data_IF_070522632640
#
_entry.id   IF_070522632640
#
_cell.length_a   1.000
_cell.length_b   1.000
_cell.length_c   1.000
_cell.angle_alpha   90.00
_cell.angle_beta   90.00
_cell.angle_gamma   90.00
#
_symmetry.space_group_name_H-M   'P 1'
#
loop_
_entity.id
_entity.type
_entity.pdbx_description
1 polymer ?
#
# COMPACT_ATOMS: atom_id res chain seq x y z
N UNK A 1 21.64 -0.65 -20.60
CA UNK A 1 21.07 -2.40 -20.12
C UNK A 1 22.52 -2.35 -18.99
N UNK A 2 21.55 -2.01 -17.38
CA UNK A 2 22.31 -2.05 -16.02
C UNK A 2 22.51 -3.79 -15.85
N UNK A 3 23.96 -4.22 -15.95
CA UNK A 3 24.67 -5.23 -15.57
C UNK A 3 23.61 -5.58 -13.86
N UNK A 4 22.92 -6.32 -14.11
CA UNK A 4 22.80 -6.75 -12.76
C UNK A 4 23.70 -7.60 -11.90
N UNK A 5 24.04 -6.90 -10.54
CA UNK A 5 24.68 -7.53 -9.78
C UNK A 5 25.00 -8.78 -9.00
N UNK A 6 25.95 -9.18 -8.75
CA UNK A 6 25.61 -11.12 -8.14
C UNK A 6 25.26 -10.83 -6.57
N UNK A 7 25.26 -9.80 -6.47
CA UNK A 7 24.60 -9.01 -5.08
C UNK A 7 22.71 -9.16 -4.68
N UNK A 8 22.61 -8.27 -6.00
CA UNK A 8 20.96 -8.39 -6.23
C UNK A 8 20.38 -9.38 -6.40
N UNK A 9 21.05 -10.35 -7.21
CA UNK A 9 20.37 -11.80 -7.51
C UNK A 9 20.16 -12.36 -6.53
N UNK A 10 21.39 -12.15 -5.60
CA UNK A 10 21.59 -12.85 -4.35
C UNK A 10 20.27 -12.43 -3.59
N UNK A 11 19.92 -11.07 -3.36
CA UNK A 11 19.10 -10.16 -2.48
C UNK A 11 17.88 -10.53 -3.10
N UNK A 12 17.70 -10.96 -4.01
CA UNK A 12 16.36 -11.06 -4.83
C UNK A 12 16.07 -12.63 -4.38
N UNK A 13 17.23 -13.72 -4.05
CA UNK A 13 16.94 -14.72 -3.87
C UNK A 13 16.55 -15.07 -2.65
N UNK A 14 17.20 -14.45 -1.61
CA UNK A 14 16.82 -14.06 -0.16
C UNK A 14 15.49 -13.39 0.00
N UNK A 15 14.98 -12.34 -0.62
CA UNK A 15 14.11 -11.44 -0.62
C UNK A 15 13.02 -11.57 -1.66
N UNK A 16 12.95 -12.61 -2.52
CA UNK A 16 12.18 -12.54 -3.43
C UNK A 16 11.10 -11.40 -3.40
N UNK A 17 11.01 -10.23 -4.71
CA UNK A 17 10.03 -9.30 -4.50
C UNK A 17 9.14 -9.62 -5.52
N UNK A 18 7.84 -9.43 -5.22
CA UNK A 18 6.67 -9.72 -6.68
C UNK A 18 6.58 -8.22 -7.13
N UNK A 19 6.67 -7.99 -7.85
CA UNK A 19 6.46 -6.49 -8.61
C UNK A 19 4.55 -6.56 -9.14
N UNK A 20 4.04 -7.24 -8.59
CA UNK A 20 2.67 -6.91 -8.87
C UNK A 20 2.51 -6.04 -9.72
N UNK A 21 2.03 -5.99 -11.13
CA UNK A 21 1.64 -5.45 -11.96
C UNK A 21 0.18 -5.02 -11.82
N UNK A 22 -0.73 -4.46 -11.06
CA UNK A 22 -2.22 -4.86 -11.03
C UNK A 22 -2.48 -4.39 -12.72
N UNK A 23 -3.55 -4.04 -13.21
CA UNK A 23 -3.63 -3.58 -14.65
C UNK A 23 -5.25 -3.04 -14.14
N UNK A 24 -5.12 -1.94 -15.03
CA UNK A 24 -6.53 -0.93 -14.50
C UNK A 24 -7.85 -1.75 -15.54
N UNK A 25 -8.58 -1.79 -14.87
CA UNK A 25 -10.11 -2.67 -15.27
C UNK A 25 -11.33 -1.54 -15.63
N UNK A 26 -11.23 -0.75 -14.94
CA UNK A 26 -12.23 0.57 -14.43
C UNK A 26 -11.17 1.47 -14.17
N UNK A 27 -11.89 2.96 -14.98
CA UNK A 27 -11.60 4.40 -14.66
C UNK A 27 -11.51 4.28 -13.30
N UNK A 28 -10.55 5.73 -12.95
CA UNK A 28 -10.31 6.06 -11.59
C UNK A 28 -11.76 7.05 -11.07
N UNK A 29 -12.53 7.00 -10.81
CA UNK A 29 -13.87 7.47 -10.33
C UNK A 29 -13.56 8.75 -9.46
N UNK A 30 -13.12 8.35 -7.91
CA UNK A 30 -12.94 9.23 -6.90
C UNK A 30 -11.34 9.40 -6.24
N UNK A 31 -11.07 10.73 -6.19
CA UNK A 31 -9.24 10.70 -5.62
C UNK A 31 -10.10 11.46 -4.03
N UNK A 32 -10.08 10.91 -2.78
CA UNK A 32 -10.13 11.25 -1.72
C UNK A 32 -8.74 11.50 -0.78
N UNK A 33 -7.93 12.55 -1.58
CA UNK A 33 -6.65 12.53 -1.11
C UNK A 33 -6.31 13.06 0.55
N UNK A 34 -7.07 13.02 1.36
CA UNK A 34 -7.30 13.72 3.02
C UNK A 34 -5.90 13.34 3.29
N UNK A 35 -5.76 13.84 4.34
CA UNK A 35 -4.83 13.36 5.70
C UNK A 35 -4.60 12.52 5.94
N UNK A 36 -4.02 11.53 6.79
CA UNK A 36 -4.12 10.26 7.20
C UNK A 36 -4.85 10.63 8.87
N UNK A 37 -5.48 9.91 9.28
CA UNK A 37 -6.25 10.01 10.91
C UNK A 37 -7.55 11.27 10.58
N UNK A 38 -7.92 11.50 9.30
CA UNK A 38 -9.07 12.92 9.66
C UNK A 38 -9.78 11.92 8.66
N UNK A 39 -10.46 10.60 9.43
CA UNK A 39 -11.91 9.79 9.10
C UNK A 39 -11.64 8.78 7.74
N UNK A 40 -10.35 8.73 6.81
CA UNK A 40 -10.19 8.15 5.57
C UNK A 40 -10.78 6.90 5.60
N UNK A 41 -10.67 6.09 6.39
CA UNK A 41 -11.16 4.83 6.85
C UNK A 41 -12.72 4.51 7.32
N UNK A 42 -13.72 5.70 7.01
CA UNK A 42 -14.93 5.62 7.19
C UNK A 42 -15.45 6.33 6.06
N UNK A 43 -14.82 6.85 5.46
CA UNK A 43 -14.57 7.33 4.06
C UNK A 43 -14.66 6.26 2.81
N UNK A 44 -13.64 5.55 3.30
CA UNK A 44 -13.18 4.32 3.06
C UNK A 44 -14.83 3.25 2.81
N UNK A 45 -15.08 3.13 3.89
CA UNK A 45 -16.61 2.63 3.88
C UNK A 45 -17.60 2.95 2.76
N UNK A 46 -17.83 4.61 3.21
CA UNK A 46 -18.85 5.18 2.99
C UNK A 46 -18.55 4.74 1.33
N UNK A 47 -17.61 5.26 0.76
CA UNK A 47 -17.42 5.06 -0.81
C UNK A 47 -18.01 3.55 -1.30
N UNK A 48 -17.51 2.49 -0.67
CA UNK A 48 -17.97 1.03 -0.63
C UNK A 48 -19.20 0.53 -0.79
N UNK A 49 -19.78 1.80 0.27
CA UNK A 49 -21.10 1.33 0.51
C UNK A 49 -22.39 2.01 -0.51
N UNK A 50 -21.50 3.10 -1.08
CA UNK A 50 -22.03 4.02 -2.51
C UNK A 50 -21.49 3.46 -3.53
N UNK A 51 -21.38 1.76 -3.69
CA UNK A 51 -20.88 1.21 -4.49
C UNK A 51 -20.01 1.36 -5.92
N UNK A 52 -18.67 2.19 -5.02
CA UNK A 52 -17.50 2.55 -5.58
C UNK A 52 -16.56 0.70 -5.82
N UNK A 53 -16.11 0.82 -6.80
CA UNK A 53 -15.26 -0.73 -6.99
C UNK A 53 -14.60 -0.64 -5.97
N UNK A 54 -13.60 -1.30 -5.43
CA UNK A 54 -12.85 -1.47 -4.67
C UNK A 54 -11.78 -0.24 -4.33
N UNK A 55 -12.34 0.28 -2.79
CA UNK A 55 -11.70 1.88 -2.61
C UNK A 55 -10.51 1.57 -1.56
N UNK A 56 -9.36 1.89 -2.18
CA UNK A 56 -7.66 2.30 -1.66
C UNK A 56 -7.42 2.71 -0.67
N UNK A 57 -6.86 1.70 0.61
CA UNK A 57 -6.93 2.54 1.52
C UNK A 57 -5.56 2.34 2.38
N UNK A 58 -4.59 3.33 3.05
CA UNK A 58 -3.45 2.47 4.00
C UNK A 58 -3.21 1.05 4.33
N UNK A 59 -4.50 0.72 4.44
CA UNK A 59 -4.63 -0.93 5.30
C UNK A 59 -4.84 -1.95 4.04
N UNK A 60 -4.71 -1.56 2.76
CA UNK A 60 -5.20 -2.43 1.44
C UNK A 60 -3.70 -2.50 0.94
N UNK A 61 -2.50 -1.72 1.76
CA UNK A 61 -1.30 -2.47 1.09
C UNK A 61 -1.04 -3.49 1.41
N UNK A 62 -1.22 -4.88 0.81
CA UNK A 62 -0.08 -6.10 1.17
C UNK A 62 1.11 -6.56 0.34
N UNK A 63 1.81 -7.39 0.72
CA UNK A 63 3.12 -8.04 0.43
C UNK A 63 3.88 -6.67 0.56
N UNK A 64 4.85 -7.05 -0.59
CA UNK A 64 5.54 -6.34 -1.49
C UNK A 64 4.99 -5.02 -1.79
N UNK A 65 3.55 -4.35 -2.10
CA UNK A 65 3.47 -3.27 -2.60
C UNK A 65 4.21 -1.70 -1.42
N UNK A 66 4.49 -1.84 -0.86
CA UNK A 66 5.07 -1.03 0.29
C UNK A 66 6.84 -0.68 -0.73
N UNK A 67 7.19 -1.71 -0.76
CA UNK A 67 8.77 -1.17 -1.76
C UNK A 67 8.25 -0.94 -3.07
N UNK A 68 7.04 -0.95 -3.42
CA UNK A 68 6.75 -0.51 -4.62
C UNK A 68 6.26 1.15 -5.28
N UNK A 69 5.86 1.54 -3.65
CA UNK A 69 5.20 2.44 -3.28
C UNK A 69 6.55 3.53 -2.99
N UNK A 70 7.68 3.02 -1.95
CA UNK A 70 8.52 3.61 -1.77
C UNK A 70 9.78 4.02 -3.07
N UNK A 71 9.81 2.87 -3.74
CA UNK A 71 10.45 2.74 -5.39
C UNK A 71 10.24 4.02 -6.29
N UNK A 72 8.60 4.80 -6.11
CA UNK A 72 8.09 5.80 -6.70
C UNK A 72 8.28 6.63 -5.86
N UNK A 73 7.79 7.16 -4.33
CA UNK A 73 8.91 7.96 -3.55
C UNK A 73 10.22 8.23 -4.22
N UNK A 74 10.67 6.87 -3.76
CA UNK A 74 11.94 7.91 -4.29
C UNK A 74 12.78 7.98 -5.30
N UNK A 75 12.18 7.53 -7.08
CA UNK A 75 12.29 8.14 -8.01
C UNK A 75 11.76 9.59 -8.17
N UNK A 76 10.89 10.04 -7.77
CA UNK A 76 10.19 11.08 -7.19
C UNK A 76 11.09 12.36 -6.72
N UNK A 77 11.27 11.72 -5.34
CA UNK A 77 12.47 12.52 -4.84
C UNK A 77 13.60 12.68 -5.52
N UNK A 78 14.14 11.46 -6.01
CA UNK A 78 15.67 11.96 -6.28
C UNK A 78 15.45 12.96 -8.08
N UNK A 79 14.65 12.62 -8.76
CA UNK A 79 14.38 13.08 -9.70
C UNK A 79 12.93 13.98 -9.79
N UNK A 80 13.10 15.40 -9.29
CA UNK A 80 11.98 16.25 -9.14
C UNK A 80 11.49 16.57 -10.61
N UNK A 81 12.04 16.48 -11.92
CA UNK A 81 11.60 16.27 -13.25
C UNK A 81 10.62 15.19 -13.58
N UNK A 82 10.66 13.75 -13.19
CA UNK A 82 9.98 12.52 -13.38
C UNK A 82 8.33 13.14 -13.64
N UNK A 83 8.08 12.65 -14.79
CA UNK A 83 6.80 12.73 -14.77
C UNK A 83 5.93 11.45 -13.95
N UNK A 84 5.43 11.36 -12.71
CA UNK A 84 4.56 10.29 -12.54
C UNK A 84 3.55 10.66 -12.79
N UNK A 85 2.83 9.25 -13.72
CA UNK A 85 1.85 8.98 -14.76
C UNK A 85 0.62 8.25 -13.86
N UNK A 86 -0.37 8.15 -15.10
CA UNK A 86 -1.35 6.81 -15.07
C UNK A 86 -0.71 5.37 -15.28
N UNK A 87 0.14 5.33 -16.16
CA UNK A 87 1.14 3.89 -15.89
C UNK A 87 1.91 2.94 -14.34
N UNK A 88 2.10 4.71 -13.77
CA UNK A 88 2.80 4.37 -12.31
C UNK A 88 2.23 3.58 -11.53
N UNK A 89 0.14 4.98 -11.47
CA UNK A 89 -0.34 4.66 -9.98
C UNK A 89 -1.32 3.30 -10.51
N UNK A 90 -1.47 2.82 -12.21
CA UNK A 90 -1.81 1.74 -12.45
C UNK A 90 -1.03 0.39 -11.97
N UNK A 91 -0.09 -0.05 -11.73
CA UNK A 91 0.50 -0.63 -11.17
C UNK A 91 0.08 -1.36 -9.60
N UNK A 92 0.03 -0.07 -9.20
CA UNK A 92 -0.12 0.04 -7.32
C UNK A 92 -1.76 0.26 -7.13
N UNK A 93 -2.77 0.79 -7.52
CA UNK A 93 -3.56 1.01 -7.60
C UNK A 93 -4.71 1.01 -8.63
N UNK A 94 -4.76 0.11 -9.68
CA UNK A 94 -4.94 -0.30 -10.75
C UNK A 94 -6.52 -0.84 -10.81
N UNK A 95 -6.45 -1.75 -9.59
CA UNK A 95 -7.87 -2.54 -9.64
C UNK A 95 -8.50 -1.97 -8.77
N UNK A 96 -8.08 -0.50 -8.31
CA UNK A 96 -9.59 0.32 -7.26
C UNK A 96 -10.19 1.14 -8.20
N UNK A 97 -11.54 1.85 -7.63
CA UNK A 97 -12.18 2.67 -8.42
C UNK A 97 -12.10 4.09 -7.77
N UNK A 98 -11.98 4.15 -6.64
CA UNK A 98 -11.32 5.31 -5.51
C UNK A 98 -10.40 4.99 -4.63
N UNK A 99 -9.94 5.87 -4.66
CA UNK A 99 -8.34 5.99 -3.27
C UNK A 99 -8.35 7.03 -2.22
N UNK A 100 -8.05 6.22 -0.85
CA UNK A 100 -8.16 6.93 0.03
C UNK A 100 -6.78 6.93 0.97
N UNK A 101 -6.64 7.57 2.01
CA UNK A 101 -5.70 7.37 2.77
C UNK A 101 -3.98 8.30 2.48
N UNK A 102 -3.31 7.36 3.53
CA UNK A 102 -1.68 7.69 2.79
C UNK A 102 -1.31 6.37 1.51
N UNK A 103 0.10 6.92 1.52
CA UNK A 103 0.77 6.90 -0.23
C UNK A 103 -0.07 7.30 -1.40
N UNK A 104 -1.08 7.39 -1.70
CA UNK A 104 -2.10 8.13 -2.41
C UNK A 104 -2.01 9.33 -2.28
N UNK A 105 -2.12 10.27 -1.41
CA UNK A 105 -2.58 11.35 -0.39
C UNK A 105 -1.03 11.93 -0.31
N UNK A 106 -0.13 11.21 -1.03
CA UNK A 106 1.54 12.07 -0.91
C UNK A 106 1.93 11.96 -2.16
N UNK A 107 1.30 11.61 -3.41
CA UNK A 107 0.62 12.46 -4.87
C UNK A 107 -0.15 12.72 -5.03
N UNK A 108 -0.89 13.76 -4.45
CA UNK A 108 -2.35 14.36 -4.76
C UNK A 108 -2.38 15.17 -6.08
N UNK A 109 -0.94 15.68 -6.02
CA UNK A 109 -1.58 17.02 -7.44
C UNK A 109 -1.21 15.58 -8.78
N UNK A 110 0.00 14.83 -8.86
CA UNK A 110 0.20 14.03 -9.55
C UNK A 110 -1.34 12.98 -10.51
N UNK A 111 -1.76 12.04 -8.83
CA UNK A 111 -3.59 11.34 -9.23
C UNK A 111 -3.68 12.63 -10.10
N UNK A 112 -4.24 13.69 -9.50
CA UNK A 112 -5.10 14.72 -9.82
C UNK A 112 -5.20 15.02 -11.46
N UNK A 113 -4.10 15.02 -11.49
CA UNK A 113 -3.00 15.23 -12.93
C UNK A 113 -3.30 14.50 -13.93
N UNK A 114 -3.07 12.80 -13.50
CA UNK A 114 -3.61 11.32 -14.07
C UNK A 114 -4.68 11.21 -14.43
N UNK A 115 -5.54 11.38 -13.61
CA UNK A 115 -7.27 11.02 -13.43
C UNK A 115 -8.12 12.49 -13.50
N UNK A 116 -7.94 13.60 -14.49
CA UNK A 116 -8.70 14.31 -14.39
C UNK A 116 -10.30 14.48 -14.52
N UNK A 117 -10.63 13.17 -14.92
CA UNK A 117 -12.32 12.71 -14.57
C UNK A 117 -12.46 12.44 -13.32
N UNK A 118 -11.92 12.20 -12.29
CA UNK A 118 -11.98 11.78 -10.65
C UNK A 118 -12.77 12.94 -10.14
N UNK A 119 -13.53 12.71 -9.35
CA UNK A 119 -13.92 13.35 -8.84
C UNK A 119 -13.04 13.88 -7.40
N UNK A 120 -12.57 14.85 -6.97
CA UNK A 120 -11.45 15.25 -6.11
C UNK A 120 -12.20 15.43 -4.66
N UNK A 121 -12.71 14.81 -3.98
CA UNK A 121 -12.97 14.66 -2.75
C UNK A 121 -12.06 15.92 -1.63
N UNK A 122 -12.96 16.69 -0.97
CA UNK A 122 -12.30 18.19 -0.43
C UNK A 122 -12.43 16.99 0.83
N UNK A 123 -11.44 17.34 1.50
CA UNK A 123 -11.43 16.62 3.07
C UNK A 123 -12.74 17.48 3.90
N UNK A 124 -13.13 18.37 3.89
CA UNK A 124 -14.49 19.24 4.39
C UNK A 124 -15.71 18.33 4.47
N UNK A 125 -15.94 17.62 2.92
CA UNK A 125 -17.14 16.61 2.91
C UNK A 125 -16.80 15.22 3.40
N UNK A 126 -15.84 15.13 4.61
CA UNK A 126 -15.53 13.65 4.74
C UNK A 126 -15.89 14.34 6.62
N UNK A 127 -16.42 14.96 6.78
CA UNK A 127 -16.93 15.38 8.13
C UNK A 127 -17.65 14.68 9.43
N UNK A 128 -17.91 12.90 8.32
CA UNK A 128 -18.58 12.07 9.29
C UNK A 128 -20.03 12.50 8.46
N UNK A 129 -20.41 12.98 6.86
CA UNK A 129 -22.03 13.15 7.00
C UNK A 129 -22.27 12.72 5.88
N UNK A 130 -23.20 12.10 5.98
CA UNK A 130 -23.49 11.38 4.48
C UNK A 130 -23.94 12.35 3.16
N UNK A 131 -24.94 13.19 3.70
CA UNK A 131 -25.18 14.70 2.63
C UNK A 131 -24.53 15.21 1.72
N UNK A 132 -23.42 15.59 2.42
CA UNK A 132 -22.38 16.64 2.28
C UNK A 132 -21.57 15.66 1.34
N UNK A 133 -21.72 14.27 0.92
CA UNK A 133 -20.55 13.24 0.41
C UNK A 133 -21.39 12.98 -0.84
N UNK A 134 -22.51 12.43 -0.47
CA UNK A 134 -24.13 12.15 -1.65
C UNK A 134 -23.84 13.30 -2.35
N UNK A 135 -24.27 14.34 -1.83
CA UNK A 135 -24.22 15.77 -2.82
C UNK A 135 -23.18 15.78 -3.75
N UNK A 136 -21.84 15.49 -3.41
CA UNK A 136 -20.46 16.07 -3.68
C UNK A 136 -20.73 15.06 -5.24
N UNK A 137 -20.97 13.37 -4.59
CA UNK A 137 -20.59 12.62 -5.39
C UNK A 137 -21.92 12.69 -6.60
N UNK A 138 -23.12 13.08 -6.62
CA UNK A 138 -24.30 13.09 -7.38
C UNK A 138 -24.58 11.56 -7.11
N UNK A 139 -25.13 11.18 -5.81
CA UNK A 139 -25.68 9.78 -5.42
C UNK A 139 -26.70 10.06 -4.47
N UNK A 140 -27.66 9.14 -4.79
CA UNK A 140 -29.07 9.36 -3.62
C UNK A 140 -28.53 8.96 -1.98
N UNK A 141 -28.59 9.85 -1.11
CA UNK A 141 -27.77 8.95 0.66
C UNK A 141 -29.05 7.90 1.00
N UNK A 142 -27.92 7.01 0.95
CA UNK A 142 -28.49 6.02 1.54
C UNK A 142 -28.75 5.69 3.28
N UNK A 143 -29.73 5.32 3.51
CA UNK A 143 -31.09 5.31 5.10
C UNK A 143 -29.17 5.04 6.27
N UNK A 144 -28.69 4.25 5.97
CA UNK A 144 -27.68 3.78 6.72
C UNK A 144 -26.79 5.04 7.21
N UNK A 145 -26.74 4.55 8.85
CA UNK A 145 -25.70 5.43 9.50
C UNK A 145 -24.08 5.74 8.53
N UNK A 146 -23.71 6.85 8.87
CA UNK A 146 -22.19 7.05 8.04
C UNK A 146 -21.25 6.40 8.99
N UNK A 147 -20.25 5.25 8.53
CA UNK A 147 -20.00 4.05 8.86
C UNK A 147 -18.66 4.97 10.00
N UNK A 148 -18.00 4.43 10.66
CA UNK A 148 -17.02 4.69 11.83
C UNK A 148 -16.25 3.88 11.52
N UNK A 149 -14.92 4.01 11.09
CA UNK A 149 -13.66 3.20 11.13
C UNK A 149 -12.83 3.62 11.80
N UNK A 150 -11.51 2.67 12.26
CA UNK A 150 -10.52 2.97 12.62
C UNK A 150 -10.04 3.40 14.67
N UNK A 151 -11.22 3.69 15.19
CA UNK A 151 -11.18 3.37 16.37
C UNK A 151 -10.20 2.67 17.02
N UNK A 152 -9.49 3.49 18.33
CA UNK A 152 -8.18 3.20 18.55
C UNK A 152 -8.40 1.82 18.89
N UNK A 153 -9.39 0.93 19.70
CA UNK A 153 -9.11 -0.24 20.21
C UNK A 153 -9.26 -0.94 18.84
N UNK A 154 -9.98 -0.91 18.15
CA UNK A 154 -9.88 -1.55 16.52
C UNK A 154 -8.40 -1.53 16.10
N UNK A 155 -7.93 -0.46 15.97
CA UNK A 155 -6.82 -0.06 15.52
C UNK A 155 -5.73 -0.81 16.19
N UNK A 156 -5.69 -0.89 17.52
CA UNK A 156 -4.48 -1.47 18.50
C UNK A 156 -4.39 -3.38 17.84
N UNK A 157 -5.86 -3.66 17.90
CA UNK A 157 -6.11 -5.01 17.76
C UNK A 157 -5.41 -5.30 16.33
N UNK A 158 -6.09 -4.75 15.14
CA UNK A 158 -5.48 -4.94 14.04
C UNK A 158 -4.10 -4.56 13.50
N UNK A 159 -3.32 -3.83 14.25
CA UNK A 159 -2.10 -4.01 14.32
C UNK A 159 -0.77 -5.18 14.89
N UNK A 160 -1.77 -5.73 16.11
CA UNK A 160 -1.21 -6.70 16.13
C UNK A 160 -1.18 -8.35 15.64
N UNK A 161 -2.58 -8.35 15.15
CA UNK A 161 -2.94 -8.99 13.66
C UNK A 161 -1.78 -9.42 12.58
N UNK A 162 -1.76 -7.85 12.00
CA UNK A 162 -1.00 -7.46 10.85
C UNK A 162 0.36 -7.65 10.83
N UNK A 163 1.07 -7.63 12.27
CA UNK A 163 1.93 -7.84 12.37
C UNK A 163 2.50 -9.77 12.91
N UNK A 164 1.54 -10.30 12.88
CA UNK A 164 2.18 -11.69 13.08
C UNK A 164 2.94 -12.05 12.04
N UNK A 165 2.38 -12.70 10.61
CA UNK A 165 3.17 -13.07 9.88
C UNK A 165 4.55 -12.36 9.37
N UNK A 166 5.06 -11.51 10.33
CA UNK A 166 6.16 -10.28 9.94
C UNK A 166 7.30 -11.35 11.12
N UNK A 167 6.59 -11.58 12.30
CA UNK A 167 7.15 -12.26 13.57
C UNK A 167 7.46 -13.18 13.15
N UNK A 168 6.62 -14.12 12.16
CA UNK A 168 6.77 -15.78 12.04
C UNK A 168 7.62 -15.92 11.20
N UNK A 169 8.12 -14.35 10.00
CA UNK A 169 9.16 -14.49 9.32
C UNK A 169 10.12 -14.53 9.81
N UNK A 170 9.77 -13.31 10.19
CA UNK A 170 11.48 -13.46 11.42
C UNK A 170 12.11 -14.45 11.96
N UNK A 171 11.11 -15.33 12.67
CA UNK A 171 11.29 -16.33 13.46
C UNK A 171 12.23 -17.25 12.92
N UNK A 172 11.32 -17.74 11.27
CA UNK A 172 12.32 -18.94 10.49
C UNK A 172 13.42 -17.99 9.68
N UNK A 173 13.52 -16.90 8.95
CA UNK A 173 14.60 -16.28 9.27
C UNK A 173 15.68 -16.77 9.83
N UNK A 174 15.57 -16.10 11.27
CA UNK A 174 16.61 -16.30 12.62
C UNK A 174 17.13 -17.37 12.36
N UNK A 175 16.19 -18.99 12.47
CA UNK A 175 16.20 -20.20 12.64
C UNK A 175 16.95 -20.54 11.23
N UNK A 176 17.09 -20.28 10.35
CA UNK A 176 17.56 -20.59 8.94
C UNK A 176 19.08 -20.03 9.20
N UNK A 177 19.50 -18.54 9.44
CA UNK A 177 20.96 -18.07 9.74
C UNK A 177 21.53 -19.02 11.00
N UNK A 178 20.62 -18.98 12.10
CA UNK A 178 21.68 -19.74 13.04
C UNK A 178 22.15 -21.21 12.48
N UNK A 179 21.05 -21.78 11.83
CA UNK A 179 21.19 -23.09 11.08
C UNK A 179 22.59 -23.11 9.94
N UNK A 180 22.95 -22.31 9.28
CA UNK A 180 23.81 -22.41 8.43
C UNK A 180 25.14 -21.76 9.39
N UNK A 181 25.09 -21.02 10.15
CA UNK A 181 26.64 -20.73 11.01
C UNK A 181 26.82 -21.71 12.09
N UNK A 182 25.85 -23.19 12.46
CA UNK A 182 26.08 -24.26 12.98
C UNK A 182 26.49 -25.27 11.91
N UNK A 183 26.31 -25.22 10.98
CA UNK A 183 27.03 -26.01 9.56
C UNK A 183 28.01 -25.57 9.27
N UNK A 184 28.58 -24.61 9.44
CA UNK A 184 29.73 -23.47 9.06
C UNK A 184 30.83 -23.97 10.28
N UNK A 185 30.39 -23.96 11.37
CA UNK A 185 31.29 -24.14 12.59
C UNK A 185 31.57 -25.22 12.71
N UNK A 186 30.73 -26.21 12.23
CA UNK A 186 30.95 -27.69 11.75
C UNK A 186 31.49 -28.63 11.04
N UNK A 187 31.87 -27.64 10.04
CA UNK A 187 32.36 -27.85 8.61
C UNK A 187 34.21 -27.22 9.02
N UNK A 188 34.13 -26.44 9.96
CA UNK A 188 35.66 -25.52 10.24
C UNK A 188 36.12 -26.60 10.88
N UNK A 189 35.09 -27.13 11.77
CA UNK A 189 35.98 -27.69 13.31
C UNK A 189 36.17 -29.47 12.43
N UNK A 190 35.18 -29.99 11.64
CA UNK A 190 36.39 -30.93 11.09
C UNK A 190 36.67 -31.09 9.87
N UNK A 191 37.39 -29.86 9.14
CA UNK A 191 38.68 -29.37 8.46
C UNK A 191 40.24 -29.49 9.67
N UNK A 192 39.99 -29.23 10.82
CA UNK A 192 40.55 -28.80 11.39
C UNK A 192 41.06 -30.16 12.51
N UNK A 193 40.46 -31.12 12.05
CA UNK A 193 40.25 -31.83 13.20
C UNK A 193 40.61 -33.43 12.06
N UNK A 194 40.94 -33.41 10.81
CA UNK A 194 41.37 -34.07 10.08
C UNK A 194 42.79 -33.49 9.83
N UNK A 195 43.53 -32.87 10.41
CA UNK A 195 45.16 -32.41 10.05
C UNK A 195 45.70 -33.45 11.72
#
# INVERSE_FOLDING_TARGET
>A
MTLFHPVELLLQWIYPFDERNTARDSPMQVLALGFSRCGTESLKFALEDLGYKSVYHGFEVKGDQSMVWTRLWDAKADDPGREVGVEDFDKLVGNYGAVTDARCNMFGKELIKAHPNAKDVPIDANHGKREPLCAFLDKPVPEKAFPSGNAPPSFAKRIAERRKPQYRHAAVNLAKTLGVMVAVIIAVWMAHTKT
#
